data_IF_088048800963
#
_entry.id   IF_088048800963
#
_cell.length_a   1.000
_cell.length_b   1.000
_cell.length_c   1.000
_cell.angle_alpha   90.00
_cell.angle_beta   90.00
_cell.angle_gamma   90.00
#
_symmetry.space_group_name_H-M   'P 1'
#
loop_
_entity.id
_entity.type
_entity.pdbx_description
1 polymer ?
#
# COMPACT_ATOMS: atom_id res chain seq x y z
N UNK A 1 30.31 3.43 14.00
CA UNK A 1 29.50 3.27 12.70
C UNK A 1 28.29 2.11 13.18
N UNK A 2 28.45 1.01 13.12
CA UNK A 2 26.94 0.55 13.17
C UNK A 2 25.89 0.47 14.06
N UNK A 3 26.16 1.20 15.32
CA UNK A 3 24.93 2.59 15.54
C UNK A 3 24.24 3.03 15.19
N UNK A 4 25.28 3.97 14.50
CA UNK A 4 24.48 5.05 13.69
C UNK A 4 23.71 5.29 12.26
N UNK A 5 23.65 3.74 11.65
CA UNK A 5 23.43 2.90 10.67
C UNK A 5 21.92 2.59 11.19
N UNK A 6 21.91 2.08 12.15
CA UNK A 6 20.58 1.93 12.70
C UNK A 6 19.82 2.96 13.08
N UNK A 7 20.14 4.21 13.61
CA UNK A 7 19.45 5.30 14.10
C UNK A 7 18.87 5.64 12.93
N UNK A 8 19.61 5.96 11.64
CA UNK A 8 19.16 6.36 10.07
C UNK A 8 18.18 5.57 9.59
N UNK A 9 18.06 4.08 9.34
CA UNK A 9 17.37 3.46 9.30
C UNK A 9 15.87 3.07 10.29
N UNK A 10 16.06 3.59 11.67
CA UNK A 10 14.68 3.68 12.25
C UNK A 10 14.25 5.03 11.94
N UNK A 11 14.55 6.10 11.42
CA UNK A 11 14.16 7.75 11.40
C UNK A 11 13.82 7.01 9.44
N UNK A 12 14.14 6.20 8.63
CA UNK A 12 13.55 5.87 7.67
C UNK A 12 12.13 4.89 7.48
N UNK A 13 11.73 4.83 8.62
CA UNK A 13 10.68 4.47 9.32
C UNK A 13 9.53 5.32 9.42
N UNK A 14 10.04 6.26 9.22
CA UNK A 14 8.39 7.48 8.95
C UNK A 14 7.68 6.72 7.81
N UNK A 15 6.71 5.70 8.64
CA UNK A 15 5.44 5.43 6.99
C UNK A 15 5.20 6.61 6.87
N UNK A 16 5.13 6.76 5.25
CA UNK A 16 4.50 8.27 4.33
C UNK A 16 3.05 8.10 4.65
N UNK A 17 2.69 9.03 5.53
CA UNK A 17 1.01 9.30 5.78
C UNK A 17 0.58 10.32 4.85
N UNK A 18 0.74 9.55 4.04
CA UNK A 18 0.03 10.23 2.47
C UNK A 18 -0.79 9.92 2.25
N UNK A 19 -1.87 10.45 1.93
CA UNK A 19 -3.08 9.89 1.51
C UNK A 19 -2.85 9.40 -0.07
N UNK A 20 -3.36 8.00 -0.07
CA UNK A 20 -3.26 7.14 -1.52
C UNK A 20 -4.59 7.51 -2.60
N UNK A 21 -4.11 8.05 -3.64
CA UNK A 21 -4.97 8.78 -4.87
C UNK A 21 -4.83 8.11 -5.95
N UNK A 22 -5.55 7.66 -6.50
CA UNK A 22 -5.26 6.79 -7.71
C UNK A 22 -6.73 7.30 -8.52
N UNK A 23 -6.35 6.93 -10.19
CA UNK A 23 -7.70 7.42 -10.61
C UNK A 23 -8.27 5.46 -11.48
N UNK A 24 -9.06 5.33 -11.01
CA UNK A 24 -9.41 4.07 -11.63
C UNK A 24 -9.59 3.74 -13.72
N UNK A 25 -9.75 2.82 -14.18
CA UNK A 25 -10.31 2.61 -15.69
C UNK A 25 -11.37 3.19 -15.87
N UNK A 26 -12.26 3.84 -15.22
CA UNK A 26 -13.81 4.28 -15.46
C UNK A 26 -12.92 5.93 -15.41
N UNK A 27 -12.02 6.48 -15.26
CA UNK A 27 -11.82 7.81 -14.64
C UNK A 27 -12.03 8.40 -13.38
N UNK A 28 -12.53 7.76 -12.46
CA UNK A 28 -13.10 7.79 -11.78
C UNK A 28 -12.06 7.82 -10.17
N UNK A 29 -11.95 9.34 -9.66
CA UNK A 29 -10.78 9.84 -8.46
C UNK A 29 -11.15 8.50 -6.83
N UNK A 30 -10.25 7.70 -6.70
CA UNK A 30 -10.52 7.06 -5.60
C UNK A 30 -9.29 7.36 -4.71
N UNK A 31 -9.70 7.50 -3.32
CA UNK A 31 -9.54 8.48 -2.25
C UNK A 31 -9.09 7.53 -1.20
N UNK A 32 -7.77 6.89 -0.63
CA UNK A 32 -7.59 6.18 0.82
C UNK A 32 -6.98 7.48 1.57
N UNK A 33 -7.36 7.63 2.70
CA UNK A 33 -6.62 8.36 3.74
C UNK A 33 -5.45 7.79 4.74
N UNK A 34 -5.88 6.41 4.76
CA UNK A 34 -4.74 5.50 5.10
C UNK A 34 -4.98 3.93 4.02
N UNK A 35 -3.90 3.20 4.30
CA UNK A 35 -3.78 1.96 3.21
C UNK A 35 -5.21 1.27 4.05
N UNK A 36 -5.72 0.48 2.83
CA UNK A 36 -6.64 -0.29 3.43
C UNK A 36 -6.62 -1.34 4.09
N UNK A 37 -7.47 -1.66 4.81
CA UNK A 37 -7.46 -2.97 5.62
C UNK A 37 -8.37 -4.27 5.69
N UNK A 38 -8.78 -3.74 4.36
CA UNK A 38 -9.82 -5.16 4.00
C UNK A 38 -9.69 -4.92 2.65
N UNK A 39 -10.20 -5.66 1.76
CA UNK A 39 -10.09 -5.75 0.35
C UNK A 39 -10.83 -6.68 0.20
N UNK A 40 -12.38 -6.31 -0.97
CA UNK A 40 -13.17 -7.35 -1.06
C UNK A 40 -12.97 -7.65 -2.63
N UNK A 41 -12.40 -8.78 -3.18
CA UNK A 41 -12.40 -8.96 -4.89
C UNK A 41 -13.75 -9.47 -5.37
N UNK A 42 -13.97 -8.17 -6.43
CA UNK A 42 -15.52 -8.45 -7.36
C UNK A 42 -15.26 -9.71 -8.37
N UNK A 43 -14.05 -9.68 -8.91
CA UNK A 43 -13.56 -10.39 -10.04
C UNK A 43 -12.63 -11.31 -9.72
N UNK A 44 -12.34 -12.70 -10.64
CA UNK A 44 -11.04 -13.73 -10.58
C UNK A 44 -9.90 -12.87 -10.52
N UNK A 45 -9.87 -12.27 -11.88
CA UNK A 45 -8.57 -11.49 -11.78
C UNK A 45 -8.35 -10.30 -10.82
N UNK A 46 -9.40 -10.18 -10.16
CA UNK A 46 -8.43 -9.19 -9.47
C UNK A 46 -8.05 -9.59 -7.77
N UNK A 47 -8.43 -11.11 -7.50
CA UNK A 47 -7.85 -11.83 -6.36
C UNK A 47 -6.76 -12.39 -6.93
N UNK A 48 -6.12 -12.91 -8.09
CA UNK A 48 -5.06 -13.27 -8.94
C UNK A 48 -4.10 -12.17 -9.18
N UNK A 49 -4.52 -10.79 -9.24
CA UNK A 49 -3.27 -9.71 -8.59
C UNK A 49 -3.18 -10.11 -7.18
N UNK A 50 -4.14 -9.52 -6.07
CA UNK A 50 -3.77 -9.66 -4.90
C UNK A 50 -2.88 -10.70 -4.73
N UNK A 51 -3.20 -11.60 -4.60
CA UNK A 51 -2.08 -13.17 -4.32
C UNK A 51 -0.94 -12.91 -5.38
N UNK A 52 -0.48 -12.16 -6.46
CA UNK A 52 0.63 -11.84 -7.18
C UNK A 52 1.63 -10.81 -6.25
N UNK A 53 0.88 -9.59 -5.40
CA UNK A 53 1.45 -8.56 -4.70
C UNK A 53 1.77 -9.00 -3.29
N UNK A 54 1.13 -10.27 -3.06
CA UNK A 54 1.22 -10.95 -1.28
C UNK A 54 0.21 -9.89 -1.08
N UNK A 55 -1.14 -9.59 -1.03
CA UNK A 55 -1.88 -9.12 -0.40
C UNK A 55 -3.17 -9.67 -0.33
N UNK A 56 -2.89 -11.00 -0.60
CA UNK A 56 -4.36 -11.98 -0.37
C UNK A 56 -4.33 -12.76 0.62
N UNK A 57 -3.31 -12.64 1.55
CA UNK A 57 -3.72 -13.53 3.31
C UNK A 57 -4.36 -12.65 4.42
#
# INVERSE_FOLDING_TARGET
>A
MQRLLTIICLFFNLNALAAIEVVDDTGHAVRLAEPARRIVALAPHVTEMLYAIAAGE
#
